data_IF_478251985995
#
_entry.id   IF_478251985995
#
_cell.length_a   1.000
_cell.length_b   1.000
_cell.length_c   1.000
_cell.angle_alpha   90.00
_cell.angle_beta   90.00
_cell.angle_gamma   90.00
#
_symmetry.space_group_name_H-M   'P 1'
#
loop_
_entity.id
_entity.type
_entity.pdbx_description
1 polymer ?
#
# COMPACT_ATOMS: atom_id res chain seq x y z
N UNK A 1 -12.84 -63.62 -14.20
CA UNK A 1 -12.08 -63.60 -13.91
C UNK A 1 -10.52 -64.76 -14.71
N UNK A 2 -9.41 -64.37 -14.87
CA UNK A 2 -8.91 -65.80 -14.71
C UNK A 2 -7.87 -66.16 -14.19
N UNK A 3 -7.11 -67.10 -13.85
CA UNK A 3 -6.40 -67.50 -12.71
C UNK A 3 -5.08 -66.45 -12.75
N UNK A 4 -4.96 -66.15 -13.95
CA UNK A 4 -3.73 -65.43 -14.48
C UNK A 4 -3.97 -63.75 -14.02
N UNK A 5 -5.34 -63.23 -13.20
CA UNK A 5 -5.56 -62.26 -13.67
C UNK A 5 -6.10 -61.02 -13.93
N UNK A 6 -6.10 -61.56 -15.40
CA UNK A 6 -6.58 -61.07 -16.76
C UNK A 6 -8.25 -60.78 -16.81
N UNK A 7 -8.62 -59.79 -17.18
CA UNK A 7 -9.94 -59.63 -17.25
C UNK A 7 -10.15 -59.62 -19.03
N UNK A 8 -11.44 -60.32 -19.17
CA UNK A 8 -11.88 -60.44 -20.67
C UNK A 8 -13.22 -60.00 -20.52
N UNK A 9 -13.32 -58.98 -21.77
CA UNK A 9 -15.03 -58.39 -22.02
C UNK A 9 -15.22 -58.88 -23.43
N UNK A 10 -16.09 -59.46 -23.99
CA UNK A 10 -16.73 -59.59 -25.20
C UNK A 10 -17.28 -58.85 -25.62
N UNK A 11 -17.24 -57.95 -26.82
CA UNK A 11 -17.51 -57.25 -27.53
C UNK A 11 -17.93 -57.50 -28.90
N UNK A 12 -18.50 -56.76 -29.52
CA UNK A 12 -19.37 -56.90 -31.29
C UNK A 12 -18.14 -57.76 -32.15
N UNK A 13 -16.75 -57.08 -32.09
CA UNK A 13 -15.88 -57.58 -32.67
C UNK A 13 -14.84 -58.25 -32.50
N UNK A 14 -14.85 -58.97 -31.53
CA UNK A 14 -13.93 -60.03 -30.55
C UNK A 14 -14.26 -59.67 -29.17
N UNK A 15 -12.24 -60.38 -29.03
CA UNK A 15 -12.53 -60.11 -26.89
C UNK A 15 -11.59 -59.42 -26.79
N UNK A 16 -11.50 -58.14 -25.91
CA UNK A 16 -10.80 -57.53 -25.13
C UNK A 16 -10.01 -58.08 -24.04
N UNK A 17 -8.82 -58.56 -24.02
CA UNK A 17 -8.20 -58.69 -22.62
C UNK A 17 -7.10 -57.82 -21.93
N UNK A 18 -7.53 -57.34 -21.02
CA UNK A 18 -6.61 -56.10 -20.57
C UNK A 18 -6.06 -57.34 -18.71
N UNK A 19 -5.60 -56.58 -18.56
CA UNK A 19 -4.99 -56.47 -16.80
C UNK A 19 -5.19 -55.37 -16.09
N UNK A 20 -6.35 -55.65 -15.01
CA UNK A 20 -6.95 -54.03 -14.28
C UNK A 20 -5.40 -53.34 -13.66
N UNK A 21 -3.89 -54.10 -13.32
CA UNK A 21 -3.42 -53.14 -12.64
C UNK A 21 -2.93 -52.38 -13.46
N UNK A 22 -2.65 -52.67 -15.18
CA UNK A 22 -2.08 -51.57 -15.82
C UNK A 22 -2.48 -50.25 -16.11
N UNK A 23 -4.06 -50.77 -15.76
CA UNK A 23 -4.96 -49.22 -15.86
C UNK A 23 -4.90 -48.06 -14.35
N UNK A 24 -4.25 -48.80 -13.25
CA UNK A 24 -4.34 -48.35 -12.01
C UNK A 24 -2.61 -47.48 -11.93
N UNK A 25 -2.01 -48.50 -12.79
CA UNK A 25 -0.36 -47.97 -12.53
C UNK A 25 -0.13 -46.45 -13.38
N UNK A 26 -1.02 -46.14 -14.67
CA UNK A 26 -0.86 -45.43 -15.92
C UNK A 26 -1.27 -43.82 -15.18
N UNK A 27 -2.40 -43.98 -14.55
CA UNK A 27 -2.96 -43.21 -13.64
C UNK A 27 -1.93 -42.35 -12.71
N UNK A 28 -1.39 -43.36 -11.35
CA UNK A 28 -0.42 -42.80 -10.43
C UNK A 28 0.60 -42.30 -11.33
N UNK A 29 1.05 -42.72 -12.52
CA UNK A 29 2.40 -42.22 -12.99
C UNK A 29 2.22 -40.80 -14.08
N UNK A 30 1.21 -40.28 -13.96
CA UNK A 30 0.84 -39.02 -15.11
C UNK A 30 1.05 -37.63 -14.07
N UNK A 31 2.50 -37.09 -13.95
CA UNK A 31 2.62 -35.99 -13.68
C UNK A 31 2.13 -34.91 -14.51
N UNK A 32 1.07 -34.63 -13.86
CA UNK A 32 -0.21 -33.50 -14.48
C UNK A 32 0.64 -32.06 -14.22
N UNK A 33 0.87 -31.30 -15.59
CA UNK A 33 1.08 -29.93 -15.87
C UNK A 33 -0.06 -29.03 -15.52
N UNK A 34 -0.26 -27.84 -14.83
CA UNK A 34 -0.98 -26.85 -14.55
C UNK A 34 -0.67 -25.67 -15.30
N UNK A 35 -1.75 -25.27 -15.92
CA UNK A 35 -1.52 -23.81 -17.01
C UNK A 35 -2.59 -23.35 -16.39
N UNK A 36 -1.99 -21.24 -16.80
CA UNK A 36 -2.48 -20.69 -16.16
C UNK A 36 -3.33 -19.58 -17.66
N UNK A 37 -4.76 -20.04 -17.27
CA UNK A 37 -5.32 -19.77 -18.52
C UNK A 37 -5.30 -17.77 -18.76
N UNK A 38 -5.76 -17.35 -17.63
CA UNK A 38 -6.25 -15.97 -17.47
C UNK A 38 -5.46 -15.45 -15.80
N UNK A 39 -5.31 -14.18 -15.61
CA UNK A 39 -4.73 -13.30 -14.79
C UNK A 39 -5.51 -12.30 -14.47
N UNK A 40 -6.25 -11.88 -13.60
CA UNK A 40 -7.45 -10.42 -13.58
C UNK A 40 -6.43 -9.68 -12.11
N UNK A 41 -7.17 -8.62 -12.46
CA UNK A 41 -6.56 -7.54 -11.26
C UNK A 41 -8.06 -6.76 -11.38
N UNK A 42 -8.46 -6.69 -9.73
CA UNK A 42 -9.65 -6.47 -9.46
C UNK A 42 -10.79 -6.78 -10.13
N UNK A 43 -10.64 -8.48 -10.43
CA UNK A 43 -11.69 -9.36 -10.95
C UNK A 43 -12.02 -8.48 -12.54
N UNK A 44 -10.71 -8.25 -13.35
CA UNK A 44 -10.96 -7.53 -14.52
C UNK A 44 -9.64 -8.73 -15.08
N UNK A 45 -10.00 -9.24 -16.20
CA UNK A 45 -8.79 -10.03 -16.97
C UNK A 45 -7.75 -8.90 -17.38
N UNK A 46 -6.69 -8.97 -17.72
CA UNK A 46 -5.64 -8.06 -17.41
C UNK A 46 -5.03 -8.39 -19.00
N UNK A 47 -5.52 -7.49 -20.18
CA UNK A 47 -4.94 -7.99 -21.67
C UNK A 47 -3.70 -7.76 -21.56
N UNK A 48 -3.14 -8.30 -22.54
CA UNK A 48 -1.80 -8.83 -23.16
C UNK A 48 -1.62 -7.64 -23.95
N UNK A 49 -1.28 -6.26 -23.55
CA UNK A 49 -0.77 -5.22 -24.17
C UNK A 49 0.38 -5.09 -23.86
N UNK A 50 1.33 -5.06 -23.53
CA UNK A 50 2.49 -5.30 -22.83
C UNK A 50 3.37 -3.99 -22.19
N UNK A 51 1.43 -3.39 -21.23
CA UNK A 51 1.70 -2.71 -20.25
C UNK A 51 2.11 -3.61 -18.91
N UNK A 52 1.61 -4.16 -18.65
CA UNK A 52 1.25 -5.70 -17.68
C UNK A 52 1.72 -6.77 -17.62
N UNK A 53 1.33 -7.64 -19.11
CA UNK A 53 1.56 -8.42 -19.40
C UNK A 53 2.13 -8.18 -20.55
N UNK A 54 2.80 -8.94 -20.92
CA UNK A 54 3.89 -8.81 -22.76
C UNK A 54 3.18 -10.10 -23.02
N UNK A 55 3.07 -11.01 -22.64
CA UNK A 55 2.28 -12.34 -23.00
C UNK A 55 1.56 -13.03 -22.30
N UNK A 56 0.84 -14.05 -22.17
CA UNK A 56 0.10 -14.90 -21.50
C UNK A 56 0.66 -15.30 -20.42
N UNK A 57 -0.04 -15.02 -19.29
CA UNK A 57 0.52 -15.11 -17.44
C UNK A 57 1.06 -16.65 -17.75
N UNK A 58 1.00 -17.71 -18.39
CA UNK A 58 1.70 -18.75 -18.72
C UNK A 58 2.76 -18.83 -19.01
N UNK A 59 2.97 -17.90 -19.86
CA UNK A 59 4.50 -17.74 -20.81
C UNK A 59 5.84 -16.74 -19.88
N UNK A 60 4.58 -15.89 -19.50
CA UNK A 60 5.34 -14.83 -18.66
C UNK A 60 5.90 -15.01 -17.33
N UNK A 61 5.03 -15.82 -16.47
CA UNK A 61 4.74 -16.26 -14.73
C UNK A 61 5.54 -15.14 -14.31
N UNK A 62 5.32 -14.00 -14.97
CA UNK A 62 6.11 -12.78 -13.37
C UNK A 62 4.79 -11.52 -13.97
N UNK A 63 4.37 -11.36 -12.56
CA UNK A 63 3.95 -10.30 -13.08
C UNK A 63 4.16 -8.82 -11.92
N UNK A 64 4.32 -7.44 -12.46
CA UNK A 64 5.11 -6.48 -11.64
C UNK A 64 3.68 -5.44 -11.46
N UNK A 65 3.05 -5.22 -10.38
CA UNK A 65 1.76 -4.42 -9.57
C UNK A 65 2.69 -3.22 -9.41
N UNK A 66 2.03 -2.56 -8.52
CA UNK A 66 2.04 -1.18 -8.25
C UNK A 66 0.93 -0.63 -7.29
N UNK A 67 1.07 -0.45 -5.96
CA UNK A 67 0.03 -0.08 -5.43
C UNK A 67 0.01 -0.62 -4.14
N UNK A 68 -0.72 0.18 -2.87
CA UNK A 68 -0.85 0.19 -1.20
C UNK A 68 -1.54 -1.12 -0.76
N UNK A 69 -2.64 -1.45 -1.62
CA UNK A 69 -3.43 -3.04 -1.36
C UNK A 69 -3.87 -3.13 -2.61
N UNK A 70 -3.13 -4.43 -3.07
CA UNK A 70 -3.50 -4.89 -4.09
C UNK A 70 -4.27 -6.20 -3.77
N UNK A 71 -5.34 -6.38 -5.07
CA UNK A 71 -6.12 -7.77 -4.87
C UNK A 71 -6.05 -7.96 -6.79
N UNK A 72 -5.64 -9.77 -6.54
CA UNK A 72 -5.52 -10.22 -8.05
C UNK A 72 -6.37 -11.28 -7.91
N UNK A 73 -6.67 -12.66 -8.98
CA UNK A 73 -7.38 -14.12 -9.11
C UNK A 73 -6.24 -13.99 -10.30
N UNK A 74 -6.64 -15.38 -10.19
CA UNK A 74 -5.52 -16.12 -11.25
C UNK A 74 -6.02 -17.30 -11.29
N UNK A 75 -6.90 -17.70 -12.32
CA UNK A 75 -7.33 -18.75 -12.84
C UNK A 75 -6.21 -19.98 -13.02
N UNK A 76 -6.29 -20.99 -12.94
CA UNK A 76 -5.63 -22.00 -13.53
C UNK A 76 -5.97 -23.62 -13.64
N UNK A 77 -5.46 -24.31 -14.21
CA UNK A 77 -6.43 -25.80 -14.84
C UNK A 77 -5.18 -26.76 -15.36
N UNK A 78 -4.97 -28.16 -14.65
CA UNK A 78 -4.38 -29.04 -14.98
C UNK A 78 -4.89 -29.79 -15.93
N UNK A 79 -3.70 -30.07 -17.09
CA UNK A 79 -3.96 -30.86 -18.56
C UNK A 79 -4.14 -32.39 -18.09
N UNK A 80 -5.30 -32.52 -17.21
CA UNK A 80 -5.72 -34.13 -17.39
C UNK A 80 -6.90 -34.48 -17.58
N UNK A 81 -6.20 -34.93 -18.97
CA UNK A 81 -7.39 -35.54 -19.64
C UNK A 81 -8.12 -36.93 -19.62
N UNK A 82 -7.46 -37.71 -19.24
CA UNK A 82 -7.46 -38.91 -18.66
C UNK A 82 -9.03 -39.08 -16.93
N UNK A 83 -8.88 -38.29 -16.25
CA UNK A 83 -9.48 -38.30 -15.22
C UNK A 83 -9.79 -36.76 -14.30
N UNK A 84 -10.43 -35.95 -15.51
CA UNK A 84 -10.70 -34.31 -14.48
C UNK A 84 -11.26 -34.62 -13.68
N UNK A 85 -12.29 -34.87 -13.24
CA UNK A 85 -12.90 -34.83 -11.69
C UNK A 85 -12.66 -35.67 -11.11
N UNK A 86 -11.03 -36.07 -11.34
CA UNK A 86 -10.47 -36.92 -10.25
C UNK A 86 -9.13 -35.77 -9.57
N UNK A 87 -9.18 -34.61 -10.49
CA UNK A 87 -7.79 -33.60 -10.27
C UNK A 87 -8.30 -33.35 -8.93
N UNK A 88 -7.28 -32.86 -7.85
CA UNK A 88 -6.61 -32.27 -6.74
C UNK A 88 -5.63 -31.34 -7.31
N UNK A 89 -6.02 -30.05 -6.69
CA UNK A 89 -5.16 -28.99 -6.78
C UNK A 89 -4.57 -29.05 -4.93
N UNK A 90 -3.09 -28.43 -5.10
CA UNK A 90 -2.64 -27.83 -3.65
C UNK A 90 -2.17 -26.81 -4.34
N UNK A 91 -2.10 -25.84 -3.67
CA UNK A 91 -1.39 -24.36 -3.71
C UNK A 91 -1.32 -23.42 -2.79
N UNK A 92 -0.50 -22.32 -2.63
CA UNK A 92 -0.12 -21.81 -1.29
C UNK A 92 0.07 -20.38 -2.33
N UNK A 93 0.34 -19.12 -1.66
CA UNK A 93 0.57 -17.80 -1.93
C UNK A 93 1.89 -17.82 -1.21
N UNK A 94 3.10 -18.04 -1.38
CA UNK A 94 4.34 -17.38 -0.80
C UNK A 94 4.73 -16.14 0.15
N UNK A 95 4.99 -15.80 1.26
CA UNK A 95 4.94 -14.49 2.34
C UNK A 95 3.64 -14.12 2.06
N UNK A 96 2.60 -15.07 2.06
CA UNK A 96 1.22 -14.60 2.52
C UNK A 96 0.34 -15.36 3.32
N UNK A 97 0.26 -16.98 2.21
CA UNK A 97 -0.26 -18.31 3.31
C UNK A 97 0.44 -18.97 4.00
N UNK A 98 0.25 -19.32 5.47
CA UNK A 98 0.92 -19.80 6.01
C UNK A 98 1.41 -21.51 5.88
N UNK A 99 -0.15 -22.42 5.02
CA UNK A 99 -0.01 -23.31 5.10
C UNK A 99 -0.23 -23.60 3.40
N UNK A 100 -0.45 -24.88 3.20
CA UNK A 100 -0.83 -25.37 1.78
C UNK A 100 -2.67 -25.46 1.82
N UNK A 101 -3.08 -24.80 0.70
CA UNK A 101 -4.13 -24.95 0.60
C UNK A 101 -4.90 -26.07 -0.36
N UNK A 102 -5.55 -27.29 -0.12
CA UNK A 102 -6.10 -28.60 -0.97
C UNK A 102 -7.41 -28.27 -1.59
N UNK A 103 -7.90 -28.15 -2.60
CA UNK A 103 -9.34 -28.34 -3.11
C UNK A 103 -9.81 -29.80 -2.92
N UNK A 104 -10.91 -29.99 -2.68
CA UNK A 104 -11.89 -31.34 -2.94
C UNK A 104 -11.71 -32.22 -3.70
N UNK A 105 -11.94 -33.66 -3.60
CA UNK A 105 -11.90 -34.61 -5.04
C UNK A 105 -12.84 -33.69 -6.18
N UNK A 106 -14.12 -33.10 -5.60
CA UNK A 106 -15.54 -33.26 -6.33
C UNK A 106 -15.09 -31.44 -6.82
N UNK A 107 -14.17 -30.57 -6.27
CA UNK A 107 -13.93 -29.02 -6.65
C UNK A 107 -12.77 -29.45 -7.19
N UNK A 108 -12.01 -29.93 -7.53
CA UNK A 108 -11.01 -29.91 -9.06
C UNK A 108 -11.37 -30.00 -10.71
N UNK A 109 -12.52 -30.22 -10.65
CA UNK A 109 -12.81 -30.55 -12.02
C UNK A 109 -12.83 -28.63 -12.79
N UNK A 110 -12.12 -28.43 -13.72
CA UNK A 110 -12.46 -27.73 -14.92
C UNK A 110 -11.36 -26.39 -14.53
N UNK A 111 -11.46 -25.55 -14.72
CA UNK A 111 -10.81 -24.08 -14.85
C UNK A 111 -11.09 -23.99 -12.42
N UNK A 112 -10.11 -23.49 -12.46
CA UNK A 112 -10.08 -23.28 -10.69
C UNK A 112 -10.03 -21.46 -10.75
N UNK A 113 -10.69 -21.33 -9.70
CA UNK A 113 -10.30 -19.75 -9.86
C UNK A 113 -9.86 -19.19 -7.84
N UNK A 114 -8.73 -18.81 -8.01
CA UNK A 114 -8.26 -17.77 -6.51
C UNK A 114 -8.30 -17.03 -6.89
N UNK A 115 -8.44 -16.00 -5.79
CA UNK A 115 -8.13 -14.74 -5.32
C UNK A 115 -8.00 -14.25 -3.88
N UNK A 116 -7.24 -13.08 -4.33
CA UNK A 116 -6.06 -12.83 -3.35
C UNK A 116 -6.62 -11.38 -3.18
N UNK A 117 -6.62 -11.04 -1.87
CA UNK A 117 -7.49 -9.39 -1.53
C UNK A 117 -6.36 -8.66 -0.50
N UNK A 118 -6.20 -7.47 -0.54
CA UNK A 118 -5.92 -6.63 0.48
C UNK A 118 -4.18 -7.13 0.63
N UNK A 119 -3.39 -7.29 -0.71
CA UNK A 119 -2.10 -7.76 -0.82
C UNK A 119 -1.07 -6.18 -0.26
N UNK A 120 -0.22 -6.10 0.82
CA UNK A 120 1.00 -5.56 1.18
C UNK A 120 1.70 -5.09 -0.15
N UNK A 121 2.85 -4.76 -0.17
CA UNK A 121 3.83 -4.25 -1.03
C UNK A 121 4.99 -5.37 -0.57
N UNK A 122 5.07 -6.38 -0.98
CA UNK A 122 6.00 -7.58 -1.10
C UNK A 122 6.27 -8.31 -2.50
N UNK A 123 7.17 -9.06 -2.39
CA UNK A 123 7.38 -10.30 -3.48
C UNK A 123 6.43 -11.53 -2.93
N UNK A 124 5.86 -11.93 -3.65
CA UNK A 124 4.79 -13.48 -3.73
C UNK A 124 5.40 -14.13 -4.50
N UNK A 125 5.05 -15.17 -4.54
CA UNK A 125 5.08 -16.63 -5.57
C UNK A 125 3.72 -17.63 -5.25
N UNK A 126 3.12 -17.22 -6.17
CA UNK A 126 1.79 -17.96 -6.48
C UNK A 126 2.51 -19.15 -6.68
N UNK A 127 2.21 -20.97 -5.91
CA UNK A 127 2.88 -22.09 -6.35
C UNK A 127 1.66 -22.84 -6.08
N UNK A 128 1.34 -23.65 -7.41
CA UNK A 128 0.47 -24.70 -7.54
C UNK A 128 0.94 -25.74 -8.21
N UNK A 129 0.19 -27.28 -7.59
CA UNK A 129 0.61 -28.67 -8.06
C UNK A 129 -0.62 -29.37 -8.41
N UNK A 130 -1.00 -30.19 -9.12
CA UNK A 130 -1.83 -30.72 -9.14
C UNK A 130 -1.27 -32.49 -8.89
N UNK A 131 -2.36 -33.14 -8.91
CA UNK A 131 -2.39 -34.45 -8.34
C UNK A 131 -3.73 -35.46 -9.19
N UNK A 132 -3.84 -36.40 -9.63
CA UNK A 132 -4.88 -37.30 -9.85
C UNK A 132 -4.77 -38.32 -8.61
N UNK A 133 -6.53 -37.87 -7.84
CA UNK A 133 -6.49 -38.47 -6.35
C UNK A 133 -6.03 -38.19 -5.27
N UNK A 134 -5.20 -37.08 -5.03
CA UNK A 134 -4.28 -36.29 -4.00
C UNK A 134 -3.26 -37.33 -3.82
N UNK A 135 -2.71 -38.06 -4.27
CA UNK A 135 -1.80 -39.07 -3.54
C UNK A 135 -0.32 -38.35 -3.88
N UNK A 136 0.07 -38.71 -5.33
CA UNK A 136 1.35 -37.62 -5.96
C UNK A 136 1.09 -36.88 -6.61
N UNK A 137 1.71 -35.42 -6.45
CA UNK A 137 1.57 -34.56 -6.76
C UNK A 137 2.27 -33.83 -7.83
N UNK A 138 2.25 -33.62 -8.84
CA UNK A 138 2.99 -33.10 -9.99
C UNK A 138 4.15 -32.21 -10.00
N UNK A 139 4.69 -31.40 -11.20
CA UNK A 139 5.25 -30.60 -10.98
C UNK A 139 4.66 -29.45 -10.34
N UNK A 140 5.81 -28.27 -9.66
CA UNK A 140 5.43 -27.31 -9.22
C UNK A 140 4.91 -26.08 -10.13
N UNK A 141 3.88 -25.32 -10.65
CA UNK A 141 3.82 -24.48 -11.04
C UNK A 141 3.93 -22.96 -10.72
N UNK A 142 4.47 -21.80 -11.25
CA UNK A 142 4.83 -20.88 -10.12
C UNK A 142 4.89 -19.38 -11.08
N UNK A 143 3.86 -18.57 -10.02
CA UNK A 143 3.90 -17.21 -10.82
C UNK A 143 3.96 -16.27 -9.93
N UNK A 144 5.32 -15.75 -10.19
CA UNK A 144 5.91 -14.35 -9.54
C UNK A 144 5.11 -13.04 -9.24
N UNK A 145 4.60 -12.29 -7.85
CA UNK A 145 3.93 -11.40 -8.06
C UNK A 145 4.65 -10.54 -7.43
N UNK A 146 5.75 -9.36 -7.97
CA UNK A 146 5.44 -8.38 -7.32
C UNK A 146 4.94 -7.24 -7.29
N UNK A 147 4.71 -6.94 -5.82
CA UNK A 147 3.81 -5.77 -5.29
C UNK A 147 4.55 -4.92 -4.81
N UNK A 148 4.95 -3.52 -5.89
CA UNK A 148 5.62 -2.27 -5.67
C UNK A 148 5.21 -1.41 -4.91
N UNK A 149 5.64 -0.74 -3.45
CA UNK A 149 4.90 0.54 -2.87
C UNK A 149 4.26 1.32 -3.70
N UNK A 150 3.26 2.36 -3.66
CA UNK A 150 2.92 3.65 -4.55
C UNK A 150 4.37 4.38 -4.41
N UNK A 151 4.49 5.47 -5.63
CA UNK A 151 6.00 6.19 -5.77
C UNK A 151 5.79 7.26 -4.47
N UNK A 152 4.47 7.73 -3.21
CA UNK A 152 4.78 8.65 -2.34
C UNK A 152 4.82 8.02 -1.26
N UNK A 153 5.07 6.58 -1.22
CA UNK A 153 5.80 6.18 0.04
C UNK A 153 7.18 5.58 0.03
N UNK A 154 7.86 6.25 -1.36
CA UNK A 154 9.45 5.49 -1.80
C UNK A 154 10.50 6.51 -0.64
N UNK A 155 11.56 5.96 -0.39
CA UNK A 155 12.04 6.27 0.83
C UNK A 155 12.25 7.79 0.61
N UNK A 156 12.40 8.25 -0.48
CA UNK A 156 13.07 9.63 -0.86
C UNK A 156 11.97 10.50 -0.40
N UNK A 157 10.77 10.08 -0.68
CA UNK A 157 9.74 10.79 -0.48
C UNK A 157 9.33 11.22 1.35
N UNK A 158 9.76 10.03 2.30
CA UNK A 158 9.17 9.94 3.38
C UNK A 158 10.57 11.23 3.66
N UNK A 159 11.53 11.11 3.20
CA UNK A 159 12.64 12.26 3.54
C UNK A 159 12.07 13.51 3.17
N UNK A 160 11.66 13.58 2.28
CA UNK A 160 11.03 15.07 1.75
C UNK A 160 10.41 15.72 2.32
N UNK A 161 9.10 14.75 2.66
CA UNK A 161 7.89 15.09 3.89
C UNK A 161 8.98 15.50 5.56
N UNK A 162 9.71 15.02 5.70
CA UNK A 162 10.62 15.29 6.86
C UNK A 162 11.10 16.84 7.17
N UNK A 163 11.69 16.79 5.67
CA UNK A 163 12.67 18.12 5.30
C UNK A 163 11.45 19.05 5.51
N UNK A 164 10.51 19.07 4.28
CA UNK A 164 9.11 19.70 4.45
C UNK A 164 8.24 20.45 5.58
N UNK A 165 7.96 19.72 6.92
CA UNK A 165 7.74 19.44 8.11
C UNK A 165 9.13 20.48 8.87
N UNK A 166 10.02 20.15 8.53
CA UNK A 166 11.00 20.96 9.71
C UNK A 166 11.15 22.35 9.13
N UNK A 167 11.18 22.31 7.91
CA UNK A 167 10.78 23.85 6.91
C UNK A 167 9.23 24.45 7.52
N UNK A 168 8.76 23.63 7.89
CA UNK A 168 7.13 24.77 7.72
C UNK A 168 7.25 24.88 9.89
N UNK A 169 8.29 24.54 11.14
CA UNK A 169 7.96 24.31 11.73
C UNK A 169 9.45 25.38 11.79
N UNK A 170 9.87 25.63 11.29
CA UNK A 170 11.26 26.84 10.98
C UNK A 170 10.71 27.82 10.65
N UNK A 171 9.83 28.04 9.68
CA UNK A 171 9.17 29.28 9.18
C UNK A 171 8.22 29.70 10.08
N UNK A 172 7.00 28.91 10.67
CA UNK A 172 6.31 28.93 11.57
C UNK A 172 7.24 30.15 12.56
N UNK A 173 8.15 29.16 13.26
CA UNK A 173 9.10 30.23 14.42
C UNK A 173 9.44 31.11 14.28
N UNK A 174 9.90 31.16 13.05
CA UNK A 174 10.78 32.66 12.44
C UNK A 174 9.35 33.86 12.52
N UNK A 175 8.13 33.44 11.84
CA UNK A 175 6.91 34.51 12.24
C UNK A 175 6.39 34.76 12.98
N UNK A 176 6.30 33.47 13.94
CA UNK A 176 5.83 33.69 15.44
C UNK A 176 6.97 35.21 15.96
N UNK A 177 8.41 34.58 16.10
CA UNK A 177 8.80 35.36 16.42
C UNK A 177 8.87 37.15 16.17
N UNK A 178 9.08 37.23 14.46
CA UNK A 178 8.46 38.59 13.66
C UNK A 178 7.54 39.01 14.60
N UNK A 179 6.32 38.61 14.51
CA UNK A 179 5.06 38.89 14.83
C UNK A 179 5.04 39.22 16.71
N UNK A 180 5.44 38.49 17.43
CA UNK A 180 6.12 38.75 18.38
C UNK A 180 6.68 40.29 18.95
N UNK A 181 8.15 40.62 18.09
CA UNK A 181 8.86 41.43 18.41
C UNK A 181 8.35 42.77 17.39
N UNK A 182 6.99 42.51 16.64
CA UNK A 182 6.36 44.30 16.28
C UNK A 182 5.59 44.44 17.39
N UNK A 183 4.49 43.26 17.87
CA UNK A 183 3.92 43.92 18.78
C UNK A 183 4.49 44.57 20.07
N UNK A 184 5.66 44.05 20.64
CA UNK A 184 6.59 44.85 21.08
C UNK A 184 7.51 45.66 21.08
N UNK A 185 7.55 46.44 19.62
CA UNK A 185 8.38 47.36 19.34
C UNK A 185 7.12 48.62 19.33
N UNK A 186 6.01 48.09 19.36
CA UNK A 186 4.82 49.28 19.25
C UNK A 186 3.79 49.74 20.60
N UNK A 187 4.09 48.66 21.76
CA UNK A 187 4.30 49.12 23.27
C UNK A 187 5.49 49.46 23.63
N UNK A 188 6.40 49.55 23.27
CA UNK A 188 7.60 50.32 23.78
C UNK A 188 7.05 51.97 22.81
N UNK A 189 6.97 51.65 22.00
CA UNK A 189 7.01 53.31 21.32
C UNK A 189 5.94 53.80 22.19
N UNK A 190 5.07 53.24 22.05
CA UNK A 190 3.40 53.83 22.88
C UNK A 190 3.93 54.31 24.48
N UNK A 191 4.88 53.77 24.88
CA UNK A 191 5.02 53.94 26.45
C UNK A 191 6.03 55.28 25.99
N UNK A 192 6.92 54.89 25.34
CA UNK A 192 8.10 56.49 25.35
C UNK A 192 7.02 57.77 25.10
N UNK A 193 5.98 57.38 24.36
CA UNK A 193 5.14 58.76 23.50
C UNK A 193 4.55 59.23 25.20
N UNK A 194 4.07 58.00 25.88
CA UNK A 194 3.28 59.38 27.22
C UNK A 194 4.32 59.40 28.12
N UNK A 195 5.79 59.00 27.91
CA UNK A 195 6.73 59.49 28.72
C UNK A 195 7.38 60.66 28.35
N UNK A 196 7.76 60.94 27.31
CA UNK A 196 7.70 62.16 26.65
C UNK A 196 6.35 63.42 27.19
N UNK A 197 5.26 63.09 26.79
CA UNK A 197 3.95 64.06 26.96
C UNK A 197 4.03 64.42 28.58
N UNK A 198 4.03 63.59 29.32
CA UNK A 198 4.11 64.00 30.44
C UNK A 198 5.05 64.45 31.28
N UNK A 199 5.96 64.35 30.79
CA UNK A 199 7.40 65.19 31.10
C UNK A 199 7.04 66.89 30.64
N UNK A 200 6.66 66.66 29.38
CA UNK A 200 6.40 68.12 28.60
C UNK A 200 5.12 68.90 29.78
N UNK A 201 4.44 67.70 29.85
CA UNK A 201 3.03 68.61 30.89
C UNK A 201 3.56 69.13 32.33
N UNK A 202 4.61 68.26 32.77
CA UNK A 202 5.42 68.35 33.96
C UNK A 202 5.93 70.03 33.72
N UNK A 203 6.65 69.73 32.86
CA UNK A 203 7.97 71.37 32.24
C UNK A 203 6.55 72.38 32.46
N UNK A 204 5.56 72.31 31.73
CA UNK A 204 4.99 73.03 31.30
C UNK A 204 3.79 73.54 32.94
N UNK A 205 4.02 72.88 33.71
CA UNK A 205 3.34 73.05 34.93
C UNK A 205 4.70 73.96 35.46
N UNK A 206 5.14 73.18 35.90
CA UNK A 206 6.54 74.35 36.31
C UNK A 206 6.75 75.34 36.16
N UNK A 207 6.56 75.84 34.91
CA UNK A 207 6.92 77.13 34.24
C UNK A 207 5.66 78.09 34.50
N UNK A 208 4.56 77.25 34.57
CA UNK A 208 3.03 78.31 35.33
C UNK A 208 3.09 78.50 36.25
N UNK A 209 4.29 77.34 37.53
CA UNK A 209 4.02 77.92 38.75
C UNK A 209 4.96 78.99 38.95
N UNK A 210 6.06 79.07 38.59
CA UNK A 210 7.26 79.87 38.71
C UNK A 210 6.48 81.41 37.66
N UNK A 211 5.99 81.04 36.90
CA UNK A 211 5.34 82.49 36.12
C UNK A 211 4.48 83.70 36.95
N UNK A 212 3.66 81.93 37.86
CA UNK A 212 2.52 82.97 39.02
C UNK A 212 3.42 83.31 40.37
N UNK A 213 4.37 82.72 40.95
CA UNK A 213 5.12 83.37 41.31
C UNK A 213 6.32 84.49 41.68
N UNK A 214 6.65 84.51 40.34
CA UNK A 214 7.16 85.83 39.99
C UNK A 214 6.37 87.11 39.64
N UNK A 215 4.61 86.34 39.27
CA UNK A 215 3.84 87.37 39.34
C UNK A 215 3.28 88.50 40.15
N UNK A 216 3.86 87.77 41.47
CA UNK A 216 2.92 88.01 42.94
C UNK A 216 4.08 89.54 43.17
N UNK A 217 5.15 89.18 43.14
CA UNK A 217 6.56 90.17 43.68
C UNK A 217 6.14 91.47 42.83
N UNK A 218 5.77 90.79 41.61
CA UNK A 218 6.27 91.79 40.63
C UNK A 218 5.03 92.87 40.75
N UNK A 219 3.78 92.34 41.03
CA UNK A 219 3.01 93.28 41.15
C UNK A 219 2.69 94.12 42.55
N UNK A 220 4.01 93.87 43.39
CA UNK A 220 4.25 94.56 44.50
C UNK A 220 5.18 95.77 44.48
N UNK A 221 5.93 95.79 43.54
CA UNK A 221 7.11 96.69 42.97
C UNK A 221 6.37 97.81 42.53
N UNK A 222 5.33 97.12 41.36
CA UNK A 222 4.28 97.63 40.75
C UNK A 222 3.27 98.98 41.00
N UNK A 223 3.10 98.53 42.49
CA UNK A 223 2.03 99.54 43.05
C UNK A 223 2.89 100.98 43.15
N UNK A 224 1.94 101.85 42.56
CA UNK A 224 2.29 103.32 42.67
C UNK A 224 2.49 103.30 44.29
N UNK A 225 3.33 104.23 44.28
CA UNK A 225 3.47 105.29 45.78
C UNK A 225 2.84 106.27 45.60
N UNK A 226 1.48 106.63 46.11
CA UNK A 226 0.76 107.73 46.32
C UNK A 226 1.28 108.24 47.46
#
# INVERSE_FOLDING_TARGET
>A
KSSTGHIYIGCNNGINKFYPYDFTRRENSAKLSVVFPDFKLFNRSVPVDGRLLSNTIDCQRSVRLRGRKMSFSLDFIALNFSSPLRTVYRYRLENFDDKWITTGLDEGAGVQHVSYTNLPPNRYRFVVSASTGGEQFGEEAVVEILVLPPWWMARAMVVAYGVLALLAVAGGGLWLRRRIGRAHREQIASITRKNKLDLLEAKVSLFTEVANEIRTPVALIAAPVE
#
